data_IF_686230555317
#
_entry.id   IF_686230555317
#
_cell.length_a   1.000
_cell.length_b   1.000
_cell.length_c   1.000
_cell.angle_alpha   90.00
_cell.angle_beta   90.00
_cell.angle_gamma   90.00
#
_symmetry.space_group_name_H-M   'P 1'
#
loop_
_entity.id
_entity.type
_entity.pdbx_description
1 polymer ?
#
# COMPACT_ATOMS: atom_id res chain seq x y z
N UNK A 1 7.88 16.20 7.42
CA UNK A 1 8.79 17.65 7.94
C UNK A 1 10.00 17.15 8.63
N UNK A 2 10.91 17.78 8.64
CA UNK A 2 12.27 16.98 9.36
C UNK A 2 12.08 18.18 10.95
N UNK A 3 12.24 17.10 11.98
CA UNK A 3 12.39 18.02 13.44
C UNK A 3 13.56 18.13 13.71
N UNK A 4 14.31 18.84 14.22
CA UNK A 4 15.46 19.40 15.04
C UNK A 4 15.27 18.93 16.10
N UNK A 5 16.03 17.81 16.54
CA UNK A 5 16.79 17.67 18.50
C UNK A 5 17.84 17.96 18.77
N UNK A 6 17.91 18.58 19.66
CA UNK A 6 19.58 18.82 20.54
C UNK A 6 20.59 18.07 20.32
N UNK A 7 20.10 16.52 20.80
CA UNK A 7 20.76 15.61 21.37
C UNK A 7 21.10 14.36 20.02
N UNK A 8 21.30 14.78 18.80
CA UNK A 8 21.75 13.95 17.61
C UNK A 8 20.33 12.49 17.48
N UNK A 9 19.50 13.21 17.03
CA UNK A 9 19.20 11.85 15.84
C UNK A 9 18.11 12.83 14.86
N UNK A 10 18.93 12.83 13.18
CA UNK A 10 17.68 13.41 12.53
C UNK A 10 16.38 12.47 12.26
N UNK A 11 15.28 13.14 12.56
CA UNK A 11 14.03 12.80 12.36
C UNK A 11 13.84 13.17 10.92
N UNK A 12 13.53 12.73 10.37
CA UNK A 12 12.52 13.28 8.67
C UNK A 12 11.41 12.61 8.92
N UNK A 13 10.20 13.14 9.49
CA UNK A 13 8.42 12.14 9.71
C UNK A 13 8.44 12.86 7.85
N UNK A 14 8.93 11.93 7.17
CA UNK A 14 8.08 11.61 5.48
C UNK A 14 6.94 11.69 5.93
N UNK A 15 6.39 12.85 5.06
CA UNK A 15 4.47 12.68 4.92
C UNK A 15 4.16 11.52 4.26
N UNK A 16 2.99 10.41 4.12
CA UNK A 16 3.11 9.47 3.20
C UNK A 16 2.23 9.98 1.70
N UNK A 17 2.20 9.08 1.17
CA UNK A 17 2.24 9.15 -0.24
C UNK A 17 1.32 8.67 -1.20
N UNK A 18 0.00 9.16 -1.54
CA UNK A 18 -0.64 8.55 -1.91
C UNK A 18 -0.50 8.32 -3.44
N UNK A 19 -0.19 7.01 -3.96
CA UNK A 19 0.21 6.50 -5.78
C UNK A 19 -0.66 7.36 -6.66
N UNK A 20 -2.29 7.30 -6.45
CA UNK A 20 -3.36 7.75 -6.88
C UNK A 20 -3.09 9.14 -7.21
N UNK A 21 -2.20 9.62 -6.47
CA UNK A 21 -2.20 11.32 -6.23
C UNK A 21 -0.95 11.52 -7.30
N UNK A 22 -0.02 11.03 -7.24
CA UNK A 22 1.39 11.08 -8.12
C UNK A 22 0.96 11.03 -9.10
N UNK A 23 0.51 10.03 -9.59
CA UNK A 23 0.41 9.79 -10.85
C UNK A 23 -0.64 10.34 -11.44
N UNK A 24 -1.47 11.03 -11.05
CA UNK A 24 -2.51 12.09 -11.75
C UNK A 24 -3.62 10.98 -11.86
N UNK A 25 -3.69 9.97 -11.25
CA UNK A 25 -4.40 8.81 -11.76
C UNK A 25 -6.03 9.27 -11.77
N UNK A 26 -6.72 10.01 -10.87
CA UNK A 26 -7.63 10.58 -10.65
C UNK A 26 -8.50 11.74 -12.10
N UNK A 27 -7.13 12.00 -12.33
CA UNK A 27 -7.47 13.36 -13.44
C UNK A 27 -7.49 12.58 -15.02
N UNK A 28 -6.78 11.75 -14.62
CA UNK A 28 -6.31 10.93 -16.34
C UNK A 28 -7.43 9.84 -16.52
N UNK A 29 -8.09 8.72 -15.27
CA UNK A 29 -9.37 8.06 -15.23
C UNK A 29 -10.18 8.40 -15.34
N UNK A 30 -10.67 9.52 -14.12
CA UNK A 30 -11.56 9.95 -13.58
C UNK A 30 -12.17 8.76 -12.22
N UNK A 31 -12.27 9.93 -11.20
CA UNK A 31 -12.98 9.15 -10.04
C UNK A 31 -14.37 8.37 -10.44
N UNK A 32 -14.99 7.57 -9.56
CA UNK A 32 -16.10 6.87 -9.56
C UNK A 32 -16.42 6.93 -8.13
N UNK A 33 -18.04 6.80 -7.92
CA UNK A 33 -18.60 7.53 -6.44
C UNK A 33 -19.50 6.40 -6.66
N UNK A 34 -19.59 5.80 -5.20
CA UNK A 34 -20.67 4.69 -4.95
C UNK A 34 -21.63 5.25 -3.49
N UNK A 35 -22.68 5.23 -3.27
CA UNK A 35 -23.35 5.91 -2.33
C UNK A 35 -22.71 4.50 -1.00
N UNK A 36 -22.21 5.76 -0.26
CA UNK A 36 -21.74 4.71 1.43
C UNK A 36 -20.16 4.51 1.36
N UNK A 37 -20.12 4.68 -0.16
CA UNK A 37 -17.89 4.46 -0.07
C UNK A 37 -17.34 5.79 -0.48
N UNK A 38 -16.04 5.40 -0.26
CA UNK A 38 -14.73 6.77 -0.95
C UNK A 38 -14.86 6.19 -2.36
N UNK A 39 -14.46 7.71 -3.06
CA UNK A 39 -14.35 7.56 -4.55
C UNK A 39 -13.01 6.98 -4.71
N UNK A 40 -13.10 5.71 -5.63
CA UNK A 40 -12.58 4.71 -6.42
C UNK A 40 -11.82 5.13 -7.69
N UNK A 41 -10.80 5.08 -8.57
CA UNK A 41 -10.41 4.79 -10.01
C UNK A 41 -10.50 2.80 -10.32
N UNK A 42 -10.93 3.31 -11.04
CA UNK A 42 -11.49 2.09 -12.02
C UNK A 42 -9.89 2.09 -13.53
N UNK A 43 -9.24 1.18 -13.56
CA UNK A 43 -7.47 1.35 -14.17
C UNK A 43 -8.57 0.73 -15.37
N UNK A 44 -9.26 0.36 -15.99
CA UNK A 44 -9.69 0.23 -17.20
C UNK A 44 -8.85 -1.16 -18.06
N UNK A 45 -8.26 -1.03 -18.98
CA UNK A 45 -6.56 -1.86 -19.29
C UNK A 45 -5.95 -1.43 -19.46
N UNK A 46 -5.84 0.14 -19.03
CA UNK A 46 -4.07 0.36 -18.51
C UNK A 46 -3.16 0.20 -17.05
N UNK A 47 -2.56 -0.89 -16.77
CA UNK A 47 -1.42 -0.83 -15.77
C UNK A 47 -1.10 0.51 -15.17
N UNK A 48 -0.80 1.33 -14.26
CA UNK A 48 -0.56 2.52 -13.80
C UNK A 48 1.11 1.78 -13.84
N UNK A 49 2.49 2.40 -14.64
CA UNK A 49 3.78 1.60 -14.47
C UNK A 49 4.19 3.26 -15.00
N UNK A 50 4.95 3.07 -13.81
CA UNK A 50 6.14 4.42 -13.78
C UNK A 50 7.45 3.84 -13.51
N UNK A 51 8.44 4.91 -13.67
CA UNK A 51 9.98 4.62 -13.22
C UNK A 51 10.16 4.73 -12.23
N UNK A 52 10.90 3.58 -11.33
CA UNK A 52 10.92 3.43 -10.27
C UNK A 52 11.59 4.99 -9.55
N UNK A 53 12.74 5.06 -10.40
CA UNK A 53 13.24 6.28 -9.95
C UNK A 53 12.64 7.64 -9.67
N UNK A 54 12.14 7.69 -10.74
CA UNK A 54 11.09 8.97 -10.18
C UNK A 54 10.04 8.93 -8.83
N UNK A 55 9.69 7.58 -8.47
CA UNK A 55 8.83 7.45 -7.39
C UNK A 55 9.59 7.07 -6.21
N UNK A 56 10.75 6.27 -6.29
CA UNK A 56 10.96 6.00 -4.73
C UNK A 56 13.25 6.14 -5.49
N UNK A 57 12.99 7.59 -6.01
CA UNK A 57 14.39 8.23 -5.45
C UNK A 57 15.51 7.65 -5.05
N UNK A 58 15.44 7.38 -3.64
CA UNK A 58 16.24 7.07 -2.95
C UNK A 58 16.43 5.37 -2.14
N UNK A 59 15.25 4.43 -3.09
CA UNK A 59 14.97 2.89 -2.77
C UNK A 59 13.51 3.16 -2.27
N UNK A 60 13.91 1.83 -1.36
CA UNK A 60 12.62 1.72 -0.37
C UNK A 60 13.45 2.07 1.13
N UNK A 61 13.07 2.16 2.58
CA UNK A 61 13.43 2.57 3.86
C UNK A 61 13.29 0.86 3.89
N UNK A 62 14.44 0.80 5.50
CA UNK A 62 14.56 -0.51 5.95
C UNK A 62 13.12 -0.75 6.32
N UNK A 63 12.56 -0.17 6.80
CA UNK A 63 11.06 0.07 7.60
C UNK A 63 9.83 0.85 6.13
N UNK A 64 8.98 0.59 5.78
CA UNK A 64 7.59 1.10 5.96
C UNK A 64 5.95 0.45 5.41
N UNK A 65 5.44 0.94 5.39
CA UNK A 65 3.92 0.28 5.14
C UNK A 65 3.41 0.82 3.73
N UNK A 66 2.98 -0.52 3.14
CA UNK A 66 2.09 -0.32 2.04
C UNK A 66 0.36 -0.60 2.43
N UNK A 67 -0.71 0.50 2.22
CA UNK A 67 -2.12 0.14 2.19
C UNK A 67 -2.59 0.38 1.04
N UNK A 68 -3.31 -0.69 0.79
CA UNK A 68 -4.33 -0.53 -0.56
C UNK A 68 -6.09 -0.87 -0.16
N UNK A 69 -6.20 -0.20 -0.65
CA UNK A 69 -8.06 -0.62 -0.72
C UNK A 69 -8.47 -1.02 -2.05
N UNK A 70 -9.04 -2.25 -2.64
CA UNK A 70 -9.27 -3.14 -3.72
C UNK A 70 -9.80 -4.05 -3.86
N UNK A 71 -11.02 -3.94 -4.73
CA UNK A 71 -11.75 -5.20 -5.01
C UNK A 71 -11.48 -5.73 -6.32
N UNK A 72 -12.30 -7.37 -6.30
CA UNK A 72 -11.92 -8.38 -7.48
C UNK A 72 -13.12 -8.07 -8.69
N UNK A 73 -12.60 -8.09 -9.87
CA UNK A 73 -13.70 -8.90 -10.51
C UNK A 73 -14.02 -9.52 -10.57
N UNK A 74 -15.51 -10.42 -11.31
CA UNK A 74 -16.15 -11.23 -11.26
C UNK A 74 -15.01 -12.46 -11.94
N UNK A 75 -13.89 -12.76 -13.02
CA UNK A 75 -13.51 -13.68 -13.34
C UNK A 75 -12.17 -13.82 -12.15
N UNK A 76 -11.63 -12.55 -11.65
CA UNK A 76 -10.41 -12.68 -11.30
C UNK A 76 -9.88 -12.87 -9.95
N UNK A 77 -11.11 -13.66 -8.75
CA UNK A 77 -10.38 -14.23 -7.92
C UNK A 77 -9.97 -15.19 -7.38
N UNK A 78 -9.49 -15.80 -8.73
CA UNK A 78 -8.89 -17.10 -8.58
C UNK A 78 -7.54 -16.95 -9.54
N UNK A 79 -7.40 -15.77 -10.22
CA UNK A 79 -6.24 -15.26 -10.89
C UNK A 79 -4.74 -14.91 -10.00
N UNK A 80 -3.58 -14.94 -10.16
CA UNK A 80 -2.54 -14.16 -9.66
C UNK A 80 -2.35 -12.67 -10.29
N UNK A 81 -1.98 -11.96 -9.32
CA UNK A 81 -1.90 -10.38 -9.28
C UNK A 81 -0.81 -9.59 -8.78
N UNK A 82 -0.30 -8.69 -8.89
CA UNK A 82 0.20 -8.12 -8.21
C UNK A 82 -0.27 -6.84 -7.61
N UNK A 83 -0.99 -6.43 -6.54
CA UNK A 83 -0.93 -5.27 -5.96
C UNK A 83 -0.09 -4.38 -6.41
N UNK A 84 1.33 -4.36 -6.03
CA UNK A 84 2.34 -4.10 -6.51
C UNK A 84 3.72 -4.62 -7.03
N UNK A 85 4.34 -3.68 -7.66
CA UNK A 85 5.58 -4.67 -7.72
C UNK A 85 6.62 -3.79 -7.88
N UNK A 86 7.64 -3.61 -8.10
CA UNK A 86 8.94 -3.03 -8.58
C UNK A 86 10.01 -3.80 -9.31
N UNK A 87 9.88 -4.20 -10.50
CA UNK A 87 11.40 -4.68 -11.36
C UNK A 87 12.55 -4.20 -11.99
N UNK A 88 13.61 -4.49 -12.02
CA UNK A 88 14.95 -3.38 -12.61
C UNK A 88 14.78 -3.54 -14.07
N UNK A 89 15.75 -2.76 -14.81
CA UNK A 89 15.80 -2.96 -16.20
C UNK A 89 15.82 -4.14 -16.73
N UNK A 90 16.34 -5.14 -16.29
CA UNK A 90 16.38 -6.25 -16.75
C UNK A 90 15.23 -7.23 -16.73
N UNK A 91 14.15 -6.52 -15.95
CA UNK A 91 12.71 -7.16 -15.83
C UNK A 91 13.02 -8.68 -14.59
N UNK A 92 14.12 -8.19 -13.10
CA UNK A 92 14.50 -9.15 -12.38
C UNK A 92 13.20 -8.59 -11.26
N UNK A 93 12.36 -9.21 -10.47
CA UNK A 93 12.17 -8.89 -9.69
C UNK A 93 12.58 -7.77 -8.40
N UNK A 94 12.20 -6.84 -7.69
CA UNK A 94 12.91 -6.34 -7.09
C UNK A 94 11.89 -6.61 -5.52
N UNK A 95 10.78 -5.93 -5.42
CA UNK A 95 9.97 -5.92 -4.03
C UNK A 95 8.52 -6.33 -4.90
N UNK A 96 7.51 -6.97 -4.33
CA UNK A 96 6.23 -7.16 -4.62
C UNK A 96 5.01 -7.57 -3.77
N UNK A 97 4.10 -7.76 -3.74
CA UNK A 97 2.63 -7.63 -2.96
C UNK A 97 1.78 -8.20 -3.88
N UNK A 98 1.82 -9.84 -4.06
CA UNK A 98 1.10 -10.94 -4.56
C UNK A 98 0.06 -11.37 -3.98
N UNK A 99 -1.27 -11.25 -4.77
CA UNK A 99 -1.84 -12.25 -4.78
C UNK A 99 -2.25 -13.66 -5.16
N UNK A 100 -2.51 -14.67 -4.09
CA UNK A 100 -2.34 -16.09 -5.03
C UNK A 100 -3.66 -16.62 -5.02
N UNK A 101 -4.41 -16.29 -6.43
CA UNK A 101 -5.65 -16.88 -6.11
C UNK A 101 -6.31 -17.75 -6.20
N UNK A 102 -5.34 -18.99 -6.66
CA UNK A 102 -5.48 -20.31 -6.60
C UNK A 102 -5.09 -20.72 -5.07
N UNK A 103 -3.99 -20.49 -4.51
CA UNK A 103 -3.59 -20.89 -3.42
C UNK A 103 -4.22 -20.08 -1.82
N UNK A 104 -5.23 -18.86 -2.41
CA UNK A 104 -5.75 -17.62 -1.39
C UNK A 104 -4.61 -17.48 -0.58
N UNK A 105 -3.32 -16.67 -0.91
CA UNK A 105 -2.39 -16.25 -0.14
C UNK A 105 -2.10 -15.08 -0.48
N UNK A 106 -1.48 -14.29 0.49
CA UNK A 106 -0.86 -13.16 -0.05
C UNK A 106 0.54 -13.07 0.69
N UNK A 107 1.39 -12.89 -0.48
CA UNK A 107 3.01 -13.18 -0.36
C UNK A 107 3.42 -11.65 -0.36
N UNK A 108 4.26 -10.90 0.25
CA UNK A 108 5.43 -10.14 0.19
C UNK A 108 6.75 -10.81 -0.11
N UNK A 109 7.40 -10.61 -0.95
CA UNK A 109 8.34 -10.94 -2.37
C UNK A 109 9.46 -9.54 -1.87
N UNK A 110 10.81 -9.82 -1.81
CA UNK A 110 11.83 -8.71 -1.93
C UNK A 110 13.11 -9.42 -2.13
N UNK A 111 13.82 -8.85 -2.64
CA UNK A 111 15.32 -9.02 -2.66
C UNK A 111 16.15 -9.42 -1.70
N UNK A 112 16.95 -10.32 -1.54
CA UNK A 112 17.34 -10.99 -0.33
C UNK A 112 19.05 -10.54 -0.22
N UNK A 113 19.54 -10.26 0.90
CA UNK A 113 20.91 -9.11 0.94
C UNK A 113 21.85 -10.59 1.11
N UNK A 114 21.48 -12.25 1.22
CA UNK A 114 22.77 -13.06 1.16
C UNK A 114 21.61 -14.45 0.68
N UNK A 115 19.90 -14.19 -0.21
CA UNK A 115 19.75 -15.24 -0.87
C UNK A 115 18.77 -14.48 -2.04
N UNK A 116 18.51 -15.51 -3.15
CA UNK A 116 17.97 -15.08 -4.31
C UNK A 116 16.86 -13.70 -3.91
N UNK A 117 15.59 -13.81 -2.83
CA UNK A 117 14.62 -13.44 -2.01
C UNK A 117 14.38 -14.05 -0.56
N UNK A 118 13.68 -12.71 -0.06
CA UNK A 118 12.89 -12.98 1.05
C UNK A 118 11.70 -12.92 0.64
N UNK A 119 10.94 -14.08 1.68
CA UNK A 119 9.53 -14.03 1.38
C UNK A 119 8.70 -14.28 2.37
N UNK A 120 7.54 -13.96 2.70
CA UNK A 120 6.99 -13.85 3.82
C UNK A 120 5.23 -14.11 2.95
N UNK A 121 4.66 -15.15 3.64
CA UNK A 121 3.53 -15.57 2.75
C UNK A 121 2.33 -16.00 3.66
N UNK A 122 1.13 -15.55 3.97
CA UNK A 122 0.42 -15.54 4.42
C UNK A 122 -0.93 -16.30 3.84
N UNK A 123 -1.06 -17.22 4.66
CA UNK A 123 -1.99 -18.27 4.25
C UNK A 123 -3.22 -18.70 5.38
N UNK A 124 -4.34 -18.28 5.70
CA UNK A 124 -5.16 -19.01 6.62
C UNK A 124 -6.32 -18.36 5.94
N UNK A 125 -7.39 -18.79 6.87
CA UNK A 125 -8.68 -18.52 6.84
C UNK A 125 -9.56 -17.42 6.80
N UNK A 126 -8.67 -16.03 7.55
CA UNK A 126 -9.17 -15.24 7.33
C UNK A 126 -8.81 -14.63 6.47
N UNK A 127 -7.35 -14.65 5.56
CA UNK A 127 -6.97 -14.35 4.21
C UNK A 127 -7.72 -14.92 3.31
N UNK A 128 -8.32 -16.22 3.09
CA UNK A 128 -9.15 -17.06 2.35
C UNK A 128 -10.38 -15.94 1.87
N UNK A 129 -11.02 -15.08 3.04
CA UNK A 129 -12.13 -14.18 2.64
C UNK A 129 -11.65 -12.97 1.92
N UNK A 130 -10.57 -12.75 1.63
CA UNK A 130 -10.12 -11.49 0.92
C UNK A 130 -10.58 -11.85 -0.31
N UNK A 131 -10.31 -13.10 -1.06
CA UNK A 131 -10.70 -13.78 -2.43
C UNK A 131 -12.35 -14.00 -2.94
N UNK A 132 -12.77 -12.66 -2.33
CA UNK A 132 -14.67 -12.27 -2.54
C UNK A 132 -14.55 -11.22 -3.76
N UNK A 133 -16.27 -10.65 -4.02
CA UNK A 133 -16.52 -9.30 -4.74
C UNK A 133 -16.39 -8.28 -3.38
N UNK A 134 -15.62 -8.22 -2.68
CA UNK A 134 -16.36 -6.97 -1.99
C UNK A 134 -15.62 -6.29 -1.81
N UNK A 135 -15.05 -5.02 -1.49
CA UNK A 135 -14.06 -4.16 -1.62
C UNK A 135 -13.25 -5.04 -0.15
N UNK A 136 -12.30 -4.71 0.18
CA UNK A 136 -11.20 -5.28 0.83
C UNK A 136 -9.97 -3.81 1.13
N UNK A 137 -9.96 -3.78 2.43
CA UNK A 137 -8.21 -2.96 2.42
C UNK A 137 -7.42 -3.66 3.19
N UNK A 138 -6.73 -3.70 2.28
CA UNK A 138 -4.81 -4.38 2.95
C UNK A 138 -3.70 -3.30 3.53
N UNK A 139 -3.27 -3.82 4.67
CA UNK A 139 -2.04 -3.33 4.76
C UNK A 139 -1.05 -3.98 5.04
N UNK A 140 0.06 -3.94 4.91
CA UNK A 140 1.64 -4.42 4.91
C UNK A 140 1.98 -3.78 5.74
N UNK A 141 2.62 -3.99 7.11
CA UNK A 141 4.32 -3.58 7.64
C UNK A 141 5.05 -4.45 7.51
N UNK A 142 5.76 -4.12 6.91
CA UNK A 142 7.75 -4.39 6.50
C UNK A 142 8.31 -3.40 7.28
N UNK A 143 8.84 -4.67 8.50
CA UNK A 143 9.65 -3.94 9.47
C UNK A 143 11.27 -4.47 9.05
N UNK A 144 12.61 -4.28 9.50
CA UNK A 144 13.76 -5.11 8.84
C UNK A 144 13.85 -6.46 9.27
N UNK A 145 13.11 -7.25 10.30
CA UNK A 145 12.86 -8.30 10.53
C UNK A 145 11.92 -9.41 10.25
N UNK A 146 10.75 -8.82 9.78
CA UNK A 146 9.25 -8.76 9.91
C UNK A 146 8.30 -8.65 9.05
N UNK A 147 7.18 -8.98 8.50
CA UNK A 147 6.39 -8.56 8.19
C UNK A 147 4.91 -8.90 8.35
N UNK A 148 4.01 -7.90 8.82
CA UNK A 148 2.96 -8.00 9.38
C UNK A 148 1.39 -7.68 8.46
N UNK A 149 0.87 -8.68 8.13
CA UNK A 149 -0.02 -8.36 7.35
C UNK A 149 -1.34 -7.80 8.16
N UNK A 150 -2.18 -7.23 7.40
CA UNK A 150 -3.64 -6.40 8.19
C UNK A 150 -4.57 -6.74 7.56
N UNK A 151 -5.49 -6.93 7.47
CA UNK A 151 -6.82 -6.95 6.85
C UNK A 151 -8.00 -6.31 7.13
N UNK A 152 -8.77 -5.40 6.63
CA UNK A 152 -9.77 -5.13 6.74
C UNK A 152 -9.57 -4.27 8.27
N UNK A 153 -8.80 -3.46 8.17
CA UNK A 153 -8.03 -2.91 9.88
C UNK A 153 -7.82 -4.06 11.02
N UNK A 154 -7.77 -5.10 10.77
CA UNK A 154 -7.85 -6.41 11.88
C UNK A 154 -6.03 -7.07 11.50
N UNK A 155 -5.35 -7.03 12.39
CA UNK A 155 -3.85 -7.41 12.44
C UNK A 155 -4.18 -9.27 12.41
N UNK A 156 -3.73 -9.48 11.32
CA UNK A 156 -3.86 -10.96 10.67
C UNK A 156 -2.77 -12.05 10.92
N UNK A 157 -1.53 -11.54 10.95
CA UNK A 157 -0.45 -12.52 11.12
C UNK A 157 1.09 -11.58 10.98
N UNK A 158 2.13 -11.60 12.03
CA UNK A 158 3.38 -11.10 11.51
C UNK A 158 4.34 -12.60 11.69
N UNK A 159 4.88 -12.29 10.47
CA UNK A 159 6.07 -13.84 10.08
C UNK A 159 6.90 -12.79 9.65
N UNK A 160 7.87 -13.45 10.03
CA UNK A 160 9.68 -13.47 10.41
C UNK A 160 9.92 -13.39 8.63
N UNK A 161 11.07 -12.41 8.36
CA UNK A 161 11.99 -12.54 6.83
C UNK A 161 13.01 -12.13 7.48
N UNK A 162 13.88 -12.63 6.06
CA UNK A 162 15.87 -12.00 6.46
C UNK A 162 16.23 -11.11 6.00
N UNK A 163 17.15 -10.73 6.44
CA UNK A 163 17.87 -9.13 5.63
C UNK A 163 17.56 -9.15 4.16
N UNK A 164 16.95 -7.79 3.86
CA UNK A 164 16.55 -7.44 2.12
C UNK A 164 17.92 -6.39 1.95
N UNK A 165 17.92 -6.61 0.37
CA UNK A 165 18.68 -6.08 -0.18
C UNK A 165 18.17 -4.49 -0.55
N UNK A 166 19.29 -3.47 -0.72
CA UNK A 166 18.74 -2.47 -1.66
C UNK A 166 18.19 -2.36 -3.24
N UNK A 167 16.69 -2.05 -3.34
CA UNK A 167 16.47 -2.19 -4.82
C UNK A 167 17.33 -1.37 -5.60
N UNK A 168 17.29 -2.34 -7.07
CA UNK A 168 17.69 -1.15 -8.38
C UNK A 168 16.51 -0.55 -8.84
N UNK A 169 16.83 0.75 -8.69
CA UNK A 169 15.72 2.06 -8.68
C UNK A 169 15.87 2.19 -10.43
N UNK A 170 16.71 1.20 -11.49
CA UNK A 170 16.78 1.89 -12.80
C UNK A 170 15.62 0.75 -12.97
N UNK A 171 14.55 1.12 -12.60
CA UNK A 171 13.31 0.21 -13.24
C UNK A 171 11.84 0.72 -13.47
N UNK A 172 11.07 -0.46 -13.44
CA UNK A 172 9.46 0.42 -13.09
C UNK A 172 8.57 -0.33 -12.48
N UNK A 173 7.97 0.68 -11.35
CA UNK A 173 7.05 0.27 -10.20
C UNK A 173 5.55 0.15 -10.77
N UNK A 174 4.90 -0.75 -10.57
CA UNK A 174 3.46 -1.14 -11.57
C UNK A 174 2.76 -1.46 -10.38
N UNK A 175 1.47 -1.00 -10.47
CA UNK A 175 0.21 -1.32 -9.49
C UNK A 175 -0.93 -1.87 -10.18
N UNK A 176 -1.41 -3.00 -9.43
CA UNK A 176 -2.46 -3.18 -9.90
C UNK A 176 -2.98 -4.02 -11.16
N UNK A 177 -1.77 -5.09 -11.33
CA UNK A 177 -1.25 -5.71 -12.75
C UNK A 177 -1.71 -7.38 -12.63
N UNK A 178 -2.75 -7.98 -13.47
CA UNK A 178 -2.75 -9.68 -13.49
C UNK A 178 -1.42 -9.88 -13.72
N UNK A 179 -0.55 -11.21 -13.48
CA UNK A 179 0.91 -11.79 -13.70
C UNK A 179 0.68 -12.14 -14.95
N UNK A 180 -0.38 -12.62 -15.60
CA UNK A 180 -0.35 -13.74 -16.87
C UNK A 180 -0.44 -12.34 -17.90
N UNK A 181 -1.15 -11.15 -18.35
CA UNK A 181 -1.24 -10.55 -19.22
C UNK A 181 -1.85 -9.00 -19.06
N UNK A 182 -1.25 -8.80 -17.95
CA UNK A 182 -1.52 -7.31 -17.24
C UNK A 182 -2.67 -6.19 -17.00
N UNK A 183 -4.10 -7.24 -17.24
CA UNK A 183 -5.18 -6.72 -16.84
C UNK A 183 -5.40 -5.96 -15.44
N UNK A 184 -5.83 -4.65 -15.81
CA UNK A 184 -5.78 -4.26 -14.37
C UNK A 184 -6.67 -3.99 -13.42
N UNK A 185 -6.82 -3.92 -12.11
CA UNK A 185 -7.63 -4.35 -11.07
C UNK A 185 -7.94 -2.74 -10.71
N UNK A 186 -9.21 -2.28 -9.64
CA UNK A 186 -9.67 -1.15 -9.31
C UNK A 186 -9.02 -1.32 -8.00
N UNK A 187 -8.17 -0.14 -8.14
CA UNK A 187 -7.43 -0.23 -6.83
C UNK A 187 -7.13 1.40 -5.96
N UNK A 188 -7.27 1.64 -5.29
CA UNK A 188 -6.71 2.78 -4.44
C UNK A 188 -5.68 2.77 -3.25
N UNK A 189 -4.55 3.20 -3.67
CA UNK A 189 -3.34 3.30 -2.74
C UNK A 189 -2.60 4.16 -2.25
N UNK A 190 -2.04 3.94 -0.81
CA UNK A 190 -1.38 4.41 -0.01
C UNK A 190 -0.16 4.24 0.11
N UNK A 191 0.59 4.58 0.13
CA UNK A 191 2.06 4.44 0.75
C UNK A 191 2.77 5.24 1.71
N UNK A 192 3.20 4.83 2.50
CA UNK A 192 3.87 5.90 3.44
C UNK A 192 5.51 5.02 4.08
N UNK A 193 6.83 5.98 3.86
CA UNK A 193 7.90 6.14 3.74
C UNK A 193 8.41 6.27 4.92
N UNK A 194 8.74 6.12 6.52
CA UNK A 194 9.48 6.81 7.39
C UNK A 194 9.66 5.61 8.54
N UNK A 195 9.99 6.57 9.51
CA UNK A 195 10.41 6.00 10.96
C UNK A 195 9.71 6.01 11.86
N UNK A 196 8.04 6.22 11.48
CA UNK A 196 7.28 6.37 12.65
C UNK A 196 5.70 5.34 12.51
N UNK A 197 6.05 4.55 11.17
CA UNK A 197 5.20 4.11 10.37
C UNK A 197 4.40 3.05 10.55
N UNK A 198 5.24 1.48 10.99
CA UNK A 198 4.70 0.81 11.81
C UNK A 198 2.97 0.98 12.45
N UNK A 199 3.07 2.11 13.02
CA UNK A 199 1.51 2.73 14.20
C UNK A 199 0.52 3.13 12.61
N UNK A 200 1.08 3.67 11.66
CA UNK A 200 0.27 4.15 10.19
C UNK A 200 -0.98 2.55 10.09
N UNK A 201 -0.14 1.69 9.84
CA UNK A 201 -1.11 0.27 9.43
C UNK A 201 -1.51 -0.75 10.60
N UNK A 202 -1.47 -0.45 12.27
CA UNK A 202 -2.10 -0.58 12.80
C UNK A 202 -2.87 0.59 13.27
N UNK A 203 -2.89 1.78 12.63
CA UNK A 203 -3.89 2.82 13.20
C UNK A 203 -5.20 3.16 12.12
N UNK A 204 -4.84 2.52 10.72
CA UNK A 204 -5.36 2.45 9.20
C UNK A 204 -7.14 2.09 10.03
N UNK A 205 -7.80 3.33 9.76
CA UNK A 205 -9.70 3.06 10.14
C UNK A 205 -10.15 2.60 8.50
N UNK A 206 -11.07 1.15 8.60
CA UNK A 206 -11.69 1.20 7.45
C UNK A 206 -12.92 2.01 7.22
N UNK A 207 -12.67 3.34 7.68
CA UNK A 207 -14.13 4.09 7.40
C UNK A 207 -14.65 3.92 6.07
N UNK A 208 -13.88 3.89 5.04
CA UNK A 208 -14.14 3.96 3.86
C UNK A 208 -14.50 3.02 3.40
N UNK A 209 -14.59 1.82 3.79
CA UNK A 209 -15.17 0.10 3.30
C UNK A 209 -16.71 0.31 3.49
N UNK A 210 -17.49 -0.15 2.19
CA UNK A 210 -19.30 -0.15 3.31
C UNK A 210 -19.82 -0.84 3.89
N UNK A 211 -18.99 -2.11 4.23
CA UNK A 211 -19.37 -2.78 5.50
C UNK A 211 -18.13 -2.91 6.85
N UNK A 212 -17.28 -1.65 6.52
CA UNK A 212 -16.35 -1.14 7.48
C UNK A 212 -16.76 -1.05 8.67
N UNK A 213 -16.06 -1.38 9.97
CA UNK A 213 -16.77 -1.50 11.79
C UNK A 213 -16.84 -0.13 11.59
N UNK A 214 -18.64 0.80 11.02
CA UNK A 214 -18.81 1.77 12.05
C UNK A 214 -19.24 1.01 13.18
N UNK A 215 -18.18 1.16 14.19
CA UNK A 215 -18.88 0.51 15.71
C UNK A 215 -19.85 1.46 16.35
N UNK A 216 -20.77 1.73 16.16
CA UNK A 216 -21.89 2.15 17.48
C UNK A 216 -22.19 1.33 18.52
N UNK A 217 -20.92 1.61 19.30
CA UNK A 217 -21.04 1.09 20.09
C UNK A 217 -19.82 1.83 21.55
N UNK A 218 -20.40 2.72 22.45
CA UNK A 218 -19.77 2.40 23.92
C UNK A 218 -18.80 3.64 24.04
N UNK A 219 -17.53 2.90 23.44
CA UNK A 219 -15.90 3.76 23.05
C UNK A 219 -15.87 5.15 22.34
N UNK A 220 -16.68 5.72 21.97
CA UNK A 220 -16.70 6.51 20.30
C UNK A 220 -16.12 8.41 20.53
N UNK A 221 -15.73 8.18 21.23
CA UNK A 221 -14.95 10.26 21.52
C UNK A 221 -13.59 9.54 20.91
N UNK A 222 -13.09 9.06 20.84
CA UNK A 222 -11.95 8.60 20.12
C UNK A 222 -11.58 8.44 18.47
N UNK A 223 -12.27 6.99 18.31
CA UNK A 223 -12.29 6.48 16.81
C UNK A 223 -13.40 7.92 15.91
N UNK A 224 -14.05 7.92 16.23
CA UNK A 224 -14.88 9.46 15.43
C UNK A 224 -14.21 10.19 15.24
N UNK A 225 -13.04 10.76 15.97
CA UNK A 225 -12.09 11.97 15.95
C UNK A 225 -11.36 11.41 15.13
N UNK A 226 -10.76 10.19 14.91
CA UNK A 226 -9.53 9.78 14.09
C UNK A 226 -10.26 10.06 12.92
N UNK A 227 -11.50 9.27 12.00
CA UNK A 227 -11.73 9.29 11.03
C UNK A 227 -11.84 10.89 10.35
N UNK A 228 -12.40 11.47 11.45
CA UNK A 228 -12.42 12.94 11.06
C UNK A 228 -10.84 13.48 11.03
N UNK A 229 -10.26 13.64 11.74
CA UNK A 229 -8.92 14.42 11.59
C UNK A 229 -8.28 13.30 10.03
N UNK A 230 -8.25 12.41 10.26
CA UNK A 230 -7.26 12.16 8.64
C UNK A 230 -7.99 12.06 7.50
N UNK A 231 -9.71 12.55 7.20
CA UNK A 231 -10.35 13.02 6.19
C UNK A 231 -9.55 14.47 6.41
N UNK A 232 -9.50 15.42 7.09
CA UNK A 232 -8.85 16.81 7.35
C UNK A 232 -7.51 16.65 7.34
N UNK A 233 -6.61 15.52 7.82
CA UNK A 233 -4.89 15.65 7.23
C UNK A 233 -4.80 15.36 5.42
N UNK A 234 -5.84 14.12 4.96
CA UNK A 234 -5.91 13.87 3.21
C UNK A 234 -6.10 15.43 2.55
N UNK A 235 -6.98 16.33 3.30
CA UNK A 235 -7.32 17.35 2.66
C UNK A 235 -6.64 18.51 2.86
N UNK A 236 -5.90 18.51 3.77
CA UNK A 236 -4.63 19.71 3.88
C UNK A 236 -3.08 19.21 3.25
N UNK A 237 -2.89 17.84 3.22
CA UNK A 237 -1.66 17.58 2.21
C UNK A 237 -1.97 17.48 0.78
N UNK A 238 -2.90 17.87 0.79
CA UNK A 238 -3.43 17.88 -0.88
C UNK A 238 -3.55 19.45 -1.62
N UNK A 239 -3.39 20.59 -0.08
CA UNK A 239 -3.41 21.75 -0.37
C UNK A 239 -2.64 22.58 -0.88
N UNK A 240 -1.09 21.92 -0.63
CA UNK A 240 -0.25 23.06 -0.72
C UNK A 240 1.03 22.14 -2.01
N UNK A 241 1.30 23.49 -3.15
CA UNK A 241 2.03 23.25 -4.35
C UNK A 241 3.12 23.58 -3.80
N UNK A 242 4.16 22.64 -4.35
CA UNK A 242 5.40 22.45 -4.30
C UNK A 242 6.23 23.56 -4.67
N UNK A 243 6.59 24.61 -3.55
CA UNK A 243 7.37 26.11 -4.05
C UNK A 243 8.81 25.66 -3.58
N UNK A 244 9.47 24.99 -5.64
CA UNK A 244 10.69 24.88 -5.25
C UNK A 244 11.74 25.59 -4.29
N UNK A 245 12.45 25.78 -3.51
CA UNK A 245 13.16 26.60 -3.04
C UNK A 245 14.69 25.75 -3.86
N UNK A 246 15.06 26.42 -4.63
CA UNK A 246 16.35 26.25 -4.74
C UNK A 246 17.22 27.35 -3.87
N UNK A 247 18.08 26.73 -3.12
CA UNK A 247 19.33 27.38 -2.47
C UNK A 247 20.32 26.08 -2.21
#
# INVERSE_FOLDING_TARGET
>A
MCVWSPTRLFYCVAAGFDLMEYFNVRDILGTRDEDGQSSYVRLGTMPIVQNTEDVFRQGLPDEYAFVTTFKFRKTSRREDWYLWQIFDKYGIPQVSIRLDGENKAVEYNAVGLTKDAVRAVFKNPEVDNLFDRNWHKIALSVESKSVSLYLDCKHIQTLPIEDREDIDIQGKTVIGKRLYDSVPIDVSLYLHFGNSVIHHAELETCCDLPNGPVSITGQQAQSLRLCSESETRLSDAAAKPWRFLVA
#
